data_IF_013753305074
#
_entry.id   IF_013753305074
#
_cell.length_a   1.000
_cell.length_b   1.000
_cell.length_c   1.000
_cell.angle_alpha   90.00
_cell.angle_beta   90.00
_cell.angle_gamma   90.00
#
_symmetry.space_group_name_H-M   'P 1'
#
loop_
_entity.id
_entity.type
_entity.pdbx_description
1 polymer ?
#
# COMPACT_ATOMS: atom_id res chain seq x y z
N UNK A 1 -5.34 -1.01 -12.22
CA UNK A 1 -5.98 0.56 -11.75
C UNK A 1 -7.14 -0.27 -10.49
N UNK A 2 -7.35 0.21 -9.39
CA UNK A 2 -8.32 0.03 -8.15
C UNK A 2 -9.84 0.41 -8.35
N UNK A 3 -10.46 0.29 -7.48
CA UNK A 3 -12.26 0.94 -7.39
C UNK A 3 -12.52 0.07 -5.93
N UNK A 4 -12.50 1.13 -4.66
CA UNK A 4 -13.04 0.46 -3.83
C UNK A 4 -14.43 1.57 -3.24
N UNK A 5 -15.28 0.94 -2.09
CA UNK A 5 -16.36 1.75 -1.79
C UNK A 5 -15.56 2.11 -0.41
N UNK A 6 -16.07 3.23 0.36
CA UNK A 6 -15.60 3.95 1.36
C UNK A 6 -17.02 4.41 2.07
N UNK A 7 -17.16 4.06 3.41
CA UNK A 7 -18.16 4.55 3.95
C UNK A 7 -18.15 6.23 3.89
N UNK A 8 -19.72 7.10 3.90
CA UNK A 8 -19.34 8.36 3.21
C UNK A 8 -18.82 9.01 4.57
N UNK A 9 -18.74 8.19 6.03
CA UNK A 9 -18.03 9.38 7.17
C UNK A 9 -16.86 9.16 7.29
N UNK A 10 -15.85 7.82 6.44
CA UNK A 10 -14.51 8.02 6.33
C UNK A 10 -13.86 9.29 6.15
N UNK A 11 -12.37 10.02 6.59
CA UNK A 11 -12.44 11.48 6.10
C UNK A 11 -10.46 10.27 5.12
N UNK A 12 -10.46 11.24 4.29
CA UNK A 12 -9.07 10.49 3.51
C UNK A 12 -7.87 11.23 3.94
N UNK A 13 -7.03 10.03 4.66
CA UNK A 13 -5.99 10.43 5.13
C UNK A 13 -4.25 9.81 4.51
N UNK A 14 -4.92 9.98 2.78
CA UNK A 14 -3.83 9.29 2.41
C UNK A 14 -2.77 10.65 2.41
N UNK A 15 -1.56 9.69 2.54
CA UNK A 15 -0.52 10.72 2.47
C UNK A 15 -0.19 11.90 1.37
N UNK A 16 -0.37 13.34 1.59
CA UNK A 16 -0.16 14.69 0.48
C UNK A 16 1.10 13.94 -0.01
N UNK A 17 0.86 14.49 -1.81
CA UNK A 17 1.54 14.33 -2.90
C UNK A 17 3.41 14.85 -2.33
N UNK A 18 3.23 16.40 -1.58
CA UNK A 18 4.06 17.06 -1.40
C UNK A 18 5.16 16.77 -0.01
N UNK A 19 4.66 15.31 0.86
CA UNK A 19 5.74 15.15 2.22
C UNK A 19 7.05 14.88 1.81
N UNK A 20 7.26 15.01 0.20
CA UNK A 20 9.10 14.79 -0.58
C UNK A 20 9.04 15.77 -1.28
N UNK A 21 8.10 17.14 -1.63
CA UNK A 21 8.65 18.10 -2.65
C UNK A 21 9.89 18.77 -1.78
N UNK A 22 10.61 18.60 -0.26
CA UNK A 22 11.37 19.63 0.22
C UNK A 22 12.52 19.02 0.36
N UNK A 23 12.74 17.60 -0.51
CA UNK A 23 13.56 17.11 0.10
C UNK A 23 14.76 16.15 -1.49
N UNK A 24 14.51 16.27 -2.30
CA UNK A 24 14.73 15.72 -4.05
C UNK A 24 15.31 16.49 -4.78
N UNK A 25 16.57 17.19 -4.45
CA UNK A 25 16.99 17.89 -5.23
C UNK A 25 18.21 17.55 -6.22
N UNK A 26 18.51 15.81 -5.85
CA UNK A 26 19.22 15.28 -6.58
C UNK A 26 19.06 13.73 -6.43
N UNK A 27 18.21 12.98 -7.69
CA UNK A 27 18.32 12.21 -8.30
C UNK A 27 17.94 10.75 -7.18
N UNK A 28 17.08 11.36 -6.30
CA UNK A 28 16.84 10.04 -5.26
C UNK A 28 15.58 10.11 -5.48
N UNK A 29 15.02 8.29 -6.76
CA UNK A 29 13.81 8.08 -6.64
C UNK A 29 12.74 7.78 -5.94
N UNK A 30 11.82 9.06 -6.17
CA UNK A 30 10.84 9.24 -5.49
C UNK A 30 10.26 7.96 -4.07
N UNK A 31 10.26 8.14 -2.96
CA UNK A 31 10.44 7.12 -2.09
C UNK A 31 8.57 6.11 -2.27
N UNK A 32 9.12 4.86 -2.53
CA UNK A 32 7.81 4.37 -2.54
C UNK A 32 6.79 4.95 -2.17
N UNK A 33 5.58 5.14 -2.51
CA UNK A 33 4.10 5.81 -1.81
C UNK A 33 3.84 4.74 -0.97
N UNK A 34 3.80 4.88 0.58
CA UNK A 34 3.92 3.76 1.21
C UNK A 34 1.91 3.10 1.30
N UNK A 35 1.69 4.10 1.24
CA UNK A 35 -0.03 3.59 0.15
C UNK A 35 -0.58 4.54 -0.38
N UNK A 36 -1.34 3.47 -1.26
CA UNK A 36 -2.04 4.11 -2.76
C UNK A 36 -3.04 4.89 -1.91
N UNK A 37 -3.99 4.81 -0.97
CA UNK A 37 -5.39 5.38 -0.55
C UNK A 37 -5.29 5.19 1.07
N UNK A 38 -5.71 5.95 1.97
CA UNK A 38 -6.12 5.50 3.75
C UNK A 38 -6.98 6.34 3.34
N UNK A 39 -8.27 5.94 4.19
CA UNK A 39 -9.68 6.32 4.87
C UNK A 39 -9.44 6.16 6.15
N UNK A 40 -9.80 7.01 7.18
CA UNK A 40 -9.55 6.61 8.70
C UNK A 40 -11.54 6.94 8.94
N UNK A 41 -11.86 6.21 10.09
CA UNK A 41 -13.46 7.08 10.28
C UNK A 41 -12.86 7.94 11.64
N UNK A 42 -14.44 8.76 11.27
CA UNK A 42 -14.11 9.92 12.41
C UNK A 42 -13.46 9.83 14.01
N UNK A 43 -13.91 8.28 14.44
CA UNK A 43 -13.51 8.39 15.66
C UNK A 43 -12.33 7.51 16.24
N UNK A 44 -11.25 7.48 14.87
CA UNK A 44 -9.93 6.74 14.46
C UNK A 44 -9.44 5.43 14.85
N UNK A 45 -10.86 4.62 14.99
CA UNK A 45 -10.61 3.25 15.19
C UNK A 45 -10.53 2.17 14.24
N UNK A 46 -11.28 2.88 12.87
CA UNK A 46 -11.65 1.98 11.54
C UNK A 46 -10.54 2.57 10.43
N UNK A 47 -9.60 1.76 10.26
CA UNK A 47 -8.75 2.51 8.99
C UNK A 47 -8.73 1.16 7.72
N UNK A 48 -9.33 2.11 6.65
CA UNK A 48 -8.72 1.32 5.93
C UNK A 48 -7.55 1.71 4.30
N UNK A 49 -6.75 0.90 4.61
CA UNK A 49 -5.57 1.16 3.05
C UNK A 49 -5.41 0.25 2.60
N UNK A 50 -4.78 1.03 1.49
CA UNK A 50 -4.61 0.18 0.26
C UNK A 50 -3.12 0.23 -0.36
N UNK A 51 -2.26 -1.23 -0.11
CA UNK A 51 -1.27 -0.70 -0.23
C UNK A 51 -1.00 -1.46 -1.87
N UNK A 52 0.04 -1.22 -2.34
CA UNK A 52 0.48 -1.51 -4.22
C UNK A 52 1.80 -1.47 -4.23
N UNK A 53 2.44 -3.04 -4.38
CA UNK A 53 3.79 -3.31 -4.34
C UNK A 53 3.76 -4.36 -5.56
N UNK A 54 4.99 -4.29 -6.48
CA UNK A 54 5.20 -5.14 -7.12
C UNK A 54 5.47 -6.47 -6.23
N UNK A 55 4.84 -7.29 -7.26
CA UNK A 55 5.69 -8.98 -6.55
C UNK A 55 7.15 -9.30 -6.58
N UNK A 56 7.87 -8.47 -7.11
CA UNK A 56 9.23 -8.98 -7.34
C UNK A 56 9.99 -8.24 -6.18
N UNK A 57 9.33 -7.13 -5.00
CA UNK A 57 9.75 -6.84 -4.02
C UNK A 57 9.20 -7.61 -2.94
N UNK A 58 8.25 -8.66 -3.29
CA UNK A 58 7.87 -9.72 -2.13
C UNK A 58 8.28 -10.50 -1.61
N UNK A 59 9.81 -10.98 -2.53
CA UNK A 59 10.57 -11.94 -2.30
C UNK A 59 10.44 -13.36 -2.65
N UNK A 60 9.03 -13.41 -3.20
CA UNK A 60 8.55 -14.64 -3.60
C UNK A 60 9.05 -15.27 -4.95
N UNK A 61 10.37 -15.78 -4.75
CA UNK A 61 11.12 -16.42 -5.80
C UNK A 61 11.52 -15.60 -7.10
N UNK A 62 11.91 -16.33 -7.89
CA UNK A 62 12.69 -15.38 -8.91
C UNK A 62 11.48 -15.44 -10.13
N UNK A 63 10.17 -16.49 -10.19
CA UNK A 63 9.07 -16.17 -11.07
C UNK A 63 8.51 -15.40 -10.01
N UNK A 64 8.29 -14.57 -11.35
CA UNK A 64 6.80 -13.48 -11.33
C UNK A 64 5.93 -13.95 -10.74
N UNK A 65 5.08 -13.91 -10.13
CA UNK A 65 3.71 -14.28 -9.41
C UNK A 65 2.94 -14.02 -10.58
N UNK A 66 2.01 -14.17 -11.11
CA UNK A 66 0.98 -13.70 -12.28
C UNK A 66 -0.59 -13.89 -11.22
N UNK A 67 -0.57 -15.28 -10.37
CA UNK A 67 -1.47 -14.52 -10.15
C UNK A 67 -1.25 -14.80 -8.25
N UNK A 68 -2.50 -14.43 -7.29
CA UNK A 68 -2.10 -14.49 -5.83
C UNK A 68 -2.36 -16.09 -5.04
N UNK A 69 -2.52 -17.01 -5.72
CA UNK A 69 -2.25 -18.37 -5.25
C UNK A 69 -0.80 -18.68 -5.61
N UNK A 70 -0.13 -17.80 -6.30
CA UNK A 70 1.03 -18.14 -6.59
C UNK A 70 2.01 -17.73 -5.45
N UNK A 71 1.29 -17.08 -4.82
CA UNK A 71 1.94 -16.38 -3.28
C UNK A 71 2.14 -17.60 -2.05
N UNK A 72 1.31 -18.18 -2.27
CA UNK A 72 1.36 -19.76 -1.13
C UNK A 72 -0.20 -19.10 -0.32
N UNK A 73 0.27 -19.74 0.99
CA UNK A 73 -1.05 -19.81 2.01
C UNK A 73 -1.46 -18.61 2.47
N UNK A 74 -2.53 -18.37 2.65
CA UNK A 74 -2.65 -17.03 3.31
C UNK A 74 -1.74 -16.51 4.77
N UNK A 75 -1.86 -17.88 5.32
CA UNK A 75 -0.97 -18.05 6.97
C UNK A 75 0.44 -17.50 6.68
N UNK A 76 1.24 -17.96 5.44
CA UNK A 76 2.40 -17.57 5.03
C UNK A 76 2.58 -16.14 4.62
N UNK A 77 1.49 -15.69 3.54
CA UNK A 77 1.42 -14.41 2.99
C UNK A 77 1.00 -13.25 3.78
N UNK A 78 0.07 -13.63 5.11
CA UNK A 78 -0.14 -12.21 5.95
C UNK A 78 0.95 -11.69 6.37
N UNK A 79 2.23 -12.38 6.83
CA UNK A 79 3.75 -12.00 7.57
C UNK A 79 4.50 -10.74 6.72
N UNK A 80 3.97 -11.21 5.30
CA UNK A 80 4.07 -10.12 4.04
C UNK A 80 3.22 -8.61 4.15
N UNK A 81 2.71 -8.46 4.30
CA UNK A 81 1.18 -7.84 4.17
C UNK A 81 1.09 -6.79 5.46
N UNK A 82 1.22 -7.34 6.31
CA UNK A 82 0.99 -6.73 7.82
C UNK A 82 2.42 -6.11 8.45
N UNK A 83 2.40 -5.05 8.75
CA UNK A 83 4.08 -4.62 9.22
C UNK A 83 3.66 -4.79 10.90
#
# INVERSE_FOLDING_TARGET
GFSIRIPPTFVDKAEPEDYNAGMSMYGDKAKPKTYAARFESPDGYEVVSVLTRSTNSLKITFLEAKDVSDLGSLKTVARIFVP
#
